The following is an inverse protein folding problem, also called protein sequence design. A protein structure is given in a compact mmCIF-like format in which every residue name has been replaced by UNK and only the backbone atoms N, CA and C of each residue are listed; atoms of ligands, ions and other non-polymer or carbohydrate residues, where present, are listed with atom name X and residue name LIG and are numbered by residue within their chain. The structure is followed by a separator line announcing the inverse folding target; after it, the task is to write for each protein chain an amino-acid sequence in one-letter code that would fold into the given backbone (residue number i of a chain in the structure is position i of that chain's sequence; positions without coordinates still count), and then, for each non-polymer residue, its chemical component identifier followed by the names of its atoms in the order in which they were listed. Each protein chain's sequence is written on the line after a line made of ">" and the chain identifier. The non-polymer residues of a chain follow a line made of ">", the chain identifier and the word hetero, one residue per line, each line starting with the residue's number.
data_IF_228984383747
#
_entry.id   IF_228984383747
#
_cell.length_a   1.000
_cell.length_b   1.000
_cell.length_c   1.000
_cell.angle_alpha   90.00
_cell.angle_beta   90.00
_cell.angle_gamma   90.00
#
_symmetry.space_group_name_H-M   'P 1'
#
loop_
_entity.id
_entity.type
_entity.pdbx_description
1 polymer ?
#
# COMPACT_ATOMS: atom_id res chain seq x y z
N UNK A 1 24.59 28.25 10.66
CA UNK A 1 25.18 29.18 9.46
C UNK A 1 26.83 29.93 10.17
N UNK A 2 26.70 29.80 11.23
CA UNK A 2 27.63 30.40 12.50
C UNK A 2 28.48 29.37 13.43
N UNK A 3 29.48 29.16 13.15
CA UNK A 3 30.32 28.49 14.86
C UNK A 3 30.04 29.77 15.44
N UNK A 4 30.04 29.17 16.41
CA UNK A 4 29.90 29.79 17.91
C UNK A 4 30.75 29.67 18.69
N UNK A 5 31.51 30.30 19.82
CA UNK A 5 32.08 30.10 20.84
C UNK A 5 31.66 29.02 22.59
N UNK A 6 32.40 28.90 23.39
CA UNK A 6 31.45 28.33 24.28
C UNK A 6 30.68 29.42 25.08
N UNK A 7 30.75 30.67 24.71
CA UNK A 7 30.06 32.16 25.41
C UNK A 7 28.91 32.60 24.68
N UNK A 8 28.66 31.91 23.50
CA UNK A 8 27.67 32.37 22.33
C UNK A 8 28.39 33.38 21.17
N UNK A 9 29.35 34.03 21.38
CA UNK A 9 29.94 34.94 20.38
C UNK A 9 29.88 34.14 19.30
N UNK A 10 30.55 35.31 17.73
CA UNK A 10 30.31 34.59 16.29
C UNK A 10 32.07 34.27 16.54
N UNK A 11 32.52 32.81 16.44
CA UNK A 11 33.75 32.63 16.37
C UNK A 11 34.43 32.55 15.10
N UNK A 12 33.35 32.07 14.07
CA UNK A 12 33.42 32.26 12.31
C UNK A 12 32.21 31.56 11.59
N UNK A 13 32.56 32.13 10.28
CA UNK A 13 31.08 31.67 9.78
C UNK A 13 31.60 30.33 8.99
N UNK A 14 30.48 29.37 8.91
CA UNK A 14 30.58 28.09 8.52
C UNK A 14 31.37 27.75 7.38
N UNK A 15 31.39 26.69 7.15
CA UNK A 15 32.68 26.42 6.12
C UNK A 15 32.41 26.57 4.93
N UNK A 16 30.58 26.80 4.38
CA UNK A 16 30.26 26.24 3.28
C UNK A 16 29.97 28.53 2.75
N UNK A 17 30.81 29.35 3.56
CA UNK A 17 30.73 30.65 3.02
C UNK A 17 32.62 30.55 2.71
N UNK A 18 32.96 29.85 3.63
CA UNK A 18 34.36 29.90 3.30
C UNK A 18 35.46 28.82 2.10
N UNK A 19 34.72 28.00 2.13
CA UNK A 19 35.23 27.19 0.73
C UNK A 19 34.05 26.20 0.81
N UNK A 20 34.26 25.57 -0.79
CA UNK A 20 33.22 24.56 -1.48
C UNK A 20 33.08 23.19 -0.61
N UNK A 21 31.78 22.83 -0.24
CA UNK A 21 31.39 22.09 0.96
C UNK A 21 31.12 20.51 0.12
N UNK A 22 30.46 20.71 -0.72
CA UNK A 22 29.67 20.25 -1.62
C UNK A 22 30.84 19.56 -2.77
N UNK A 23 31.13 18.21 -2.91
CA UNK A 23 32.31 17.49 -3.72
C UNK A 23 31.59 17.53 -4.92
N UNK A 24 32.44 18.05 -6.20
CA UNK A 24 32.02 18.16 -7.68
C UNK A 24 31.76 16.23 -7.69
N UNK A 25 30.26 15.76 -8.31
CA UNK A 25 30.10 14.47 -8.68
C UNK A 25 31.02 14.44 -10.38
N UNK A 26 31.80 13.03 -9.28
CA UNK A 26 32.52 12.27 -10.43
C UNK A 26 31.91 11.28 -11.34
N UNK A 27 31.96 11.17 -12.39
CA UNK A 27 31.15 10.09 -12.97
C UNK A 27 32.15 8.61 -12.22
N UNK A 28 31.40 7.18 -12.22
CA UNK A 28 32.15 5.76 -11.92
C UNK A 28 32.26 5.67 -13.31
N UNK A 29 33.81 5.34 -13.68
CA UNK A 29 33.85 5.00 -15.31
C UNK A 29 33.77 3.34 -15.10
N UNK A 30 34.53 2.53 -14.38
CA UNK A 30 34.90 1.48 -14.29
C UNK A 30 34.29 0.74 -12.48
N UNK A 31 33.98 -0.31 -12.71
CA UNK A 31 33.84 -1.37 -11.29
C UNK A 31 34.16 -2.44 -11.58
N UNK A 32 34.23 -3.17 -10.24
CA UNK A 32 35.07 -4.23 -10.44
C UNK A 32 33.70 -5.48 -9.81
N UNK A 33 32.80 -4.63 -9.33
CA UNK A 33 31.58 -5.86 -8.65
C UNK A 33 30.25 -6.03 -9.75
N UNK A 34 29.69 -6.09 -9.24
CA UNK A 34 28.37 -6.25 -10.07
C UNK A 34 27.39 -5.49 -9.06
N UNK A 35 27.50 -5.86 -7.23
CA UNK A 35 27.04 -5.00 -6.69
C UNK A 35 27.34 -3.35 -6.56
N UNK A 36 28.71 -3.16 -6.88
CA UNK A 36 28.69 -1.81 -7.20
C UNK A 36 28.02 -1.34 -8.44
N UNK A 37 28.50 -1.98 -9.34
CA UNK A 37 27.36 -1.82 -10.67
C UNK A 37 26.27 -1.29 -10.39
N UNK A 38 25.17 -2.41 -9.90
CA UNK A 38 24.14 -1.87 -8.80
C UNK A 38 23.84 -0.17 -8.32
N UNK A 39 24.75 -0.38 -7.72
CA UNK A 39 24.70 0.47 -6.49
C UNK A 39 24.99 2.50 -7.75
N UNK A 40 26.04 2.04 -8.31
CA UNK A 40 26.10 3.34 -9.29
C UNK A 40 24.99 3.01 -10.57
N UNK A 41 24.49 2.44 -10.68
CA UNK A 41 23.19 2.43 -11.81
C UNK A 41 22.19 3.25 -10.75
N UNK A 42 21.48 2.76 -9.64
CA UNK A 42 20.48 2.92 -9.13
C UNK A 42 21.02 4.80 -8.50
N UNK A 43 22.42 5.05 -8.42
CA UNK A 43 22.96 6.19 -8.19
C UNK A 43 22.65 7.41 -9.15
N UNK A 44 22.94 6.89 -10.46
CA UNK A 44 22.96 7.94 -11.69
C UNK A 44 21.63 7.32 -12.27
N UNK A 45 21.27 6.37 -12.80
CA UNK A 45 19.95 6.17 -13.48
C UNK A 45 18.90 6.41 -12.45
N UNK A 46 18.67 6.10 -11.04
CA UNK A 46 17.66 5.81 -10.52
C UNK A 46 16.90 4.49 -10.72
N UNK A 47 17.05 3.40 -11.71
CA UNK A 47 16.90 2.49 -11.48
C UNK A 47 17.86 1.00 -12.40
N UNK A 48 17.59 -0.20 -12.28
CA UNK A 48 18.57 -1.12 -12.87
C UNK A 48 18.64 -1.14 -13.79
N UNK A 49 19.70 -0.53 -15.01
CA UNK A 49 19.89 -0.50 -15.68
C UNK A 49 21.42 -1.67 -16.06
N UNK A 50 20.49 -2.72 -16.90
CA UNK A 50 21.73 -4.16 -17.47
C UNK A 50 22.71 -3.61 -18.18
N UNK A 51 22.56 -2.64 -19.44
CA UNK A 51 23.21 -2.34 -20.56
C UNK A 51 24.42 -0.92 -19.87
N UNK A 52 23.43 -0.42 -18.64
CA UNK A 52 24.81 0.69 -18.22
C UNK A 52 25.47 -0.57 -17.07
N UNK A 53 25.31 -1.07 -16.37
CA UNK A 53 25.77 -2.17 -15.19
C UNK A 53 27.12 -2.90 -16.15
N UNK A 54 26.94 -3.24 -17.71
CA UNK A 54 27.74 -4.27 -18.29
C UNK A 54 28.49 -3.23 -18.45
N UNK A 55 28.05 -2.08 -19.24
CA UNK A 55 29.52 -1.45 -19.62
C UNK A 55 30.36 -0.98 -18.41
N UNK A 56 30.27 -0.84 -16.99
CA UNK A 56 30.86 -0.14 -15.88
C UNK A 56 31.72 -0.93 -15.31
N UNK A 57 31.21 -2.78 -15.53
CA UNK A 57 31.75 -3.93 -14.55
C UNK A 57 32.42 -4.79 -15.78
N UNK A 58 32.25 -4.85 -17.25
CA UNK A 58 32.72 -5.22 -18.21
C UNK A 58 32.02 -6.69 -18.76
N UNK A 59 31.07 -7.15 -17.57
CA UNK A 59 30.29 -8.13 -17.88
C UNK A 59 29.28 -8.81 -18.28
N UNK A 60 28.78 -10.03 -18.65
CA UNK A 60 27.30 -9.63 -19.46
C UNK A 60 26.30 -9.65 -19.01
N UNK A 61 24.98 -8.94 -19.28
CA UNK A 61 23.62 -9.00 -18.35
C UNK A 61 23.43 -10.17 -17.70
N UNK A 62 23.69 -11.57 -18.41
CA UNK A 62 23.29 -12.78 -17.89
C UNK A 62 24.28 -12.75 -16.29
N UNK A 63 25.33 -12.55 -16.63
CA UNK A 63 26.44 -13.17 -15.60
C UNK A 63 25.93 -11.88 -14.47
N UNK A 64 25.84 -10.50 -14.91
CA UNK A 64 25.24 -9.70 -13.55
C UNK A 64 23.99 -10.18 -12.68
N UNK A 65 22.85 -10.87 -13.90
CA UNK A 65 21.67 -11.15 -13.47
C UNK A 65 21.99 -12.62 -12.81
N UNK A 66 22.74 -13.35 -12.73
CA UNK A 66 22.98 -14.35 -11.94
C UNK A 66 23.84 -13.73 -10.29
N UNK A 67 24.72 -13.15 -10.70
CA UNK A 67 25.44 -12.75 -9.52
C UNK A 67 24.49 -11.70 -8.41
N UNK A 68 23.36 -11.02 -9.20
CA UNK A 68 23.01 -10.15 -8.25
C UNK A 68 21.38 -11.17 -8.10
N UNK A 69 21.75 -12.17 -7.91
CA UNK A 69 20.30 -13.05 -8.03
C UNK A 69 20.19 -12.77 -6.33
N UNK A 70 18.69 -12.60 -6.25
CA UNK A 70 18.45 -12.28 -4.51
C UNK A 70 18.51 -11.02 -4.20
N UNK A 71 19.18 -10.13 -5.32
CA UNK A 71 19.08 -8.47 -4.61
C UNK A 71 18.14 -7.96 -5.32
N UNK A 72 17.90 -8.40 -7.36
CA UNK A 72 17.26 -7.87 -8.79
C UNK A 72 16.26 -8.84 -8.48
N UNK A 73 15.04 -8.26 -8.97
CA UNK A 73 13.86 -9.11 -9.33
C UNK A 73 13.22 -8.45 -10.61
N UNK A 74 12.91 -9.19 -11.25
CA UNK A 74 11.87 -8.64 -12.28
C UNK A 74 10.60 -9.22 -11.80
N UNK A 75 9.81 -7.93 -12.63
CA UNK A 75 8.58 -7.31 -11.63
C UNK A 75 7.33 -7.47 -13.12
N UNK A 76 6.76 -8.22 -12.36
CA UNK A 76 5.30 -8.84 -13.23
C UNK A 76 4.26 -7.63 -12.83
N UNK A 77 4.75 -6.06 -13.09
CA UNK A 77 3.77 -5.16 -12.67
C UNK A 77 2.47 -4.99 -13.88
N UNK A 78 2.68 -5.75 -15.33
CA UNK A 78 1.63 -5.01 -16.43
C UNK A 78 0.73 -5.72 -16.88
N UNK A 79 0.63 -6.98 -15.79
CA UNK A 79 -0.69 -7.48 -15.86
C UNK A 79 -1.59 -7.04 -14.58
N UNK A 80 -2.63 -6.30 -14.63
CA UNK A 80 -3.72 -6.20 -13.48
C UNK A 80 -3.96 -6.99 -12.71
N UNK A 81 -4.66 -8.62 -13.85
CA UNK A 81 -5.20 -9.66 -12.81
C UNK A 81 -4.20 -10.88 -13.34
N UNK A 82 -4.36 -11.89 -12.53
CA UNK A 82 -3.47 -13.05 -13.04
C UNK A 82 -3.97 -13.67 -14.24
N UNK A 83 -4.95 -13.57 -14.92
CA UNK A 83 -6.05 -14.13 -15.67
C UNK A 83 -4.83 -13.74 -17.46
N UNK A 84 -4.63 -12.40 -17.23
CA UNK A 84 -4.33 -11.50 -18.17
C UNK A 84 -2.82 -12.04 -18.67
N UNK A 85 -2.11 -12.91 -17.91
CA UNK A 85 -0.61 -13.76 -17.95
C UNK A 85 -0.64 -14.60 -18.61
N UNK A 86 -1.10 -13.94 -20.26
CA UNK A 86 -0.85 -15.51 -21.66
C UNK A 86 0.46 -16.08 -21.41
N UNK A 87 0.17 -16.98 -22.11
CA UNK A 87 1.43 -18.55 -22.02
C UNK A 87 2.61 -17.41 -23.25
N UNK A 88 1.95 -16.61 -23.93
CA UNK A 88 2.66 -16.26 -24.83
C UNK A 88 2.88 -14.82 -24.57
N UNK A 89 2.78 -14.51 -23.58
CA UNK A 89 3.38 -13.53 -22.62
C UNK A 89 4.51 -13.44 -21.46
N UNK A 90 4.66 -15.62 -21.18
CA UNK A 90 5.25 -15.88 -20.44
C UNK A 90 6.71 -15.54 -20.58
N UNK A 91 7.14 -14.12 -20.51
CA UNK A 91 8.83 -14.45 -20.72
C UNK A 91 9.10 -13.08 -19.99
N UNK A 92 9.74 -13.45 -18.81
CA UNK A 92 10.54 -12.59 -17.85
C UNK A 92 11.59 -11.38 -18.27
N UNK A 93 12.08 -11.86 -19.92
CA UNK A 93 12.56 -10.72 -19.88
C UNK A 93 12.20 -9.33 -20.24
N UNK A 94 10.84 -9.52 -20.86
CA UNK A 94 9.70 -8.22 -21.04
C UNK A 94 9.51 -7.48 -19.94
N UNK A 95 9.91 -8.07 -18.37
CA UNK A 95 8.92 -7.10 -17.32
C UNK A 95 10.72 -6.66 -16.82
N UNK A 96 10.68 -5.52 -15.97
CA UNK A 96 11.79 -4.33 -15.65
C UNK A 96 11.96 -4.90 -14.75
N UNK A 97 13.67 -4.95 -14.09
CA UNK A 97 14.56 -5.25 -13.07
C UNK A 97 14.14 -4.07 -12.19
N UNK A 98 13.89 -4.30 -11.20
CA UNK A 98 14.23 -3.89 -9.86
C UNK A 98 14.83 -4.07 -8.61
N UNK A 99 14.98 -3.61 -7.22
CA UNK A 99 15.12 -3.88 -6.42
C UNK A 99 14.63 -4.80 -5.36
N UNK A 100 15.77 -5.32 -4.79
CA UNK A 100 14.55 -6.25 -3.53
C UNK A 100 13.94 -5.20 -2.82
N UNK A 101 14.35 -4.32 -2.44
CA UNK A 101 13.25 -3.28 -1.36
C UNK A 101 11.67 -2.63 -2.29
N UNK A 102 12.45 -2.89 -3.93
CA UNK A 102 11.21 -2.28 -4.28
C UNK A 102 9.96 -3.51 -4.75
N UNK A 103 10.88 -4.89 -5.31
CA UNK A 103 9.89 -5.61 -5.19
C UNK A 103 9.38 -6.58 -4.41
N UNK A 104 9.85 -6.74 -2.85
CA UNK A 104 9.10 -7.04 -1.78
C UNK A 104 8.46 -5.98 -0.89
N UNK A 105 8.10 -5.07 -1.27
CA UNK A 105 7.45 -3.53 -1.17
C UNK A 105 6.09 -3.45 -1.49
N UNK A 106 5.43 -2.62 -0.76
CA UNK A 106 4.12 -1.87 -1.65
C UNK A 106 2.91 -3.29 -1.79
N UNK A 107 2.09 -4.05 -2.56
CA UNK A 107 1.05 -4.98 -2.60
C UNK A 107 1.64 -5.96 -2.61
N UNK A 108 2.20 -6.82 -2.14
CA UNK A 108 3.07 -8.08 -1.89
C UNK A 108 2.15 -9.25 -2.09
N UNK A 109 1.21 -9.02 -1.29
CA UNK A 109 -0.38 -10.06 -1.91
C UNK A 109 -0.93 -10.19 -3.19
N UNK A 110 -0.85 -9.26 -4.39
CA UNK A 110 -0.83 -9.01 -5.42
C UNK A 110 0.36 -9.44 -5.84
N UNK A 111 1.40 -9.09 -5.55
CA UNK A 111 2.83 -9.46 -6.44
C UNK A 111 2.90 -11.36 -6.41
N UNK A 112 2.29 -11.65 -5.09
CA UNK A 112 2.70 -13.02 -5.30
C UNK A 112 1.65 -13.94 -6.16
N UNK A 113 0.17 -13.39 -6.23
CA UNK A 113 -0.50 -13.98 -7.05
C UNK A 113 -0.38 -14.23 -8.39
N UNK A 114 0.53 -13.04 -8.83
CA UNK A 114 0.85 -12.76 -10.25
C UNK A 114 2.01 -13.58 -10.15
N UNK A 115 3.22 -13.82 -9.71
CA UNK A 115 3.72 -14.65 -9.60
C UNK A 115 3.53 -15.76 -9.61
N UNK A 116 3.15 -16.53 -8.66
CA UNK A 116 2.31 -17.52 -8.59
C UNK A 116 1.81 -18.01 -10.18
N UNK A 117 1.01 -16.89 -10.91
CA UNK A 117 0.38 -17.51 -12.03
C UNK A 117 1.09 -17.47 -13.22
N UNK A 118 2.46 -16.27 -13.11
CA UNK A 118 3.16 -16.76 -13.97
C UNK A 118 4.21 -18.00 -13.98
N UNK A 119 4.28 -18.43 -12.64
CA UNK A 119 4.84 -20.03 -12.66
C UNK A 119 4.09 -20.98 -13.44
N UNK A 120 3.14 -20.76 -13.13
CA UNK A 120 2.37 -22.16 -13.59
C UNK A 120 2.61 -21.87 -15.84
N UNK A 121 2.73 -20.56 -16.06
CA UNK A 121 2.90 -20.79 -17.65
C UNK A 121 4.32 -20.74 -17.62
N UNK A 122 5.18 -20.53 -17.03
CA UNK A 122 6.73 -20.03 -17.31
C UNK A 122 7.36 -21.25 -18.12
N UNK A 123 8.26 -20.89 -19.08
CA UNK A 123 9.01 -21.48 -19.65
C UNK A 123 10.21 -22.41 -18.83
N UNK A 124 10.49 -23.62 -19.39
CA UNK A 124 11.55 -24.38 -18.50
C UNK A 124 12.71 -23.34 -18.00
N UNK A 125 12.79 -23.00 -19.14
CA UNK A 125 14.38 -21.80 -18.56
C UNK A 125 14.55 -21.07 -17.83
N UNK A 126 13.61 -20.39 -17.33
CA UNK A 126 12.93 -19.06 -16.46
C UNK A 126 12.18 -19.58 -14.99
N UNK A 127 11.61 -21.04 -15.65
CA UNK A 127 10.97 -21.61 -13.88
C UNK A 127 11.91 -21.34 -12.77
N UNK A 128 12.89 -21.43 -12.81
CA UNK A 128 13.88 -21.83 -12.14
C UNK A 128 13.95 -20.10 -11.31
N UNK A 129 13.96 -19.15 -11.92
CA UNK A 129 14.36 -17.70 -11.74
C UNK A 129 12.72 -17.06 -11.17
N UNK A 130 11.61 -17.98 -11.94
CA UNK A 130 10.26 -17.45 -11.62
C UNK A 130 9.87 -17.96 -9.91
N UNK A 131 10.13 -19.41 -9.68
CA UNK A 131 10.02 -20.02 -8.00
C UNK A 131 11.09 -19.07 -6.89
N UNK A 132 12.46 -18.51 -7.14
CA UNK A 132 12.98 -18.30 -6.45
C UNK A 132 12.13 -16.49 -6.40
N UNK A 133 11.71 -15.72 -7.66
CA UNK A 133 10.68 -14.70 -7.19
C UNK A 133 8.98 -14.97 -6.00
N UNK A 134 8.75 -16.17 -6.55
CA UNK A 134 7.23 -16.59 -4.98
C UNK A 134 7.94 -17.02 -4.18
N UNK A 135 9.11 -17.66 -3.70
CA UNK A 135 9.72 -18.01 -2.40
C UNK A 135 9.88 -16.27 -1.65
N UNK A 136 10.62 -15.61 -2.40
CA UNK A 136 10.89 -14.55 -2.01
C UNK A 136 9.78 -13.48 -1.45
N UNK A 137 8.30 -13.66 -1.96
CA UNK A 137 7.31 -12.97 -1.82
C UNK A 137 6.89 -14.01 -1.06
N UNK A 138 6.54 -15.15 -0.34
CA UNK A 138 6.34 -15.80 0.11
C UNK A 138 6.65 -15.20 1.91
N UNK A 139 7.78 -15.10 1.63
CA UNK A 139 8.99 -14.87 3.25
C UNK A 139 8.37 -13.28 3.49
N UNK A 140 7.91 -12.47 2.84
CA UNK A 140 7.38 -10.77 3.65
C UNK A 140 6.04 -10.92 3.09
N UNK A 141 5.01 -11.60 3.28
CA UNK A 141 3.65 -11.98 3.57
C UNK A 141 3.32 -11.31 5.11
N UNK A 142 2.18 -10.38 4.71
CA UNK A 142 2.44 -9.29 6.29
C UNK A 142 1.04 -10.41 6.77
N UNK A 143 1.19 -10.58 7.55
CA UNK A 143 0.34 -11.82 9.10
C UNK A 143 -0.74 -11.11 8.63
N UNK A 144 -2.47 -11.42 8.44
CA UNK A 144 -3.73 -11.21 8.87
C UNK A 144 -3.81 -10.46 10.26
N UNK A 145 -4.35 -9.41 10.16
CA UNK A 145 -4.48 -9.44 11.26
C UNK A 145 -5.88 -10.15 12.38
N UNK A 146 -6.28 -10.52 13.35
CA UNK A 146 -7.08 -10.94 14.05
C UNK A 146 -8.53 -10.33 14.03
N UNK A 147 -9.24 -10.42 14.46
CA UNK A 147 -10.48 -9.41 14.92
C UNK A 147 -10.62 -8.72 15.83
N UNK A 148 -9.76 -9.30 16.94
CA UNK A 148 -9.17 -8.36 18.12
C UNK A 148 -8.75 -7.04 17.69
N UNK A 149 -7.97 -7.18 16.54
CA UNK A 149 -6.65 -6.16 16.72
C UNK A 149 -7.12 -5.07 15.25
N UNK A 150 -7.80 -5.29 14.60
CA UNK A 150 -8.47 -4.44 13.57
C UNK A 150 -9.79 -3.71 14.86
N UNK A 151 -9.24 -2.49 14.58
CA UNK A 151 -10.07 -1.22 15.06
C UNK A 151 -10.91 -0.94 14.08
N UNK A 152 -12.12 -1.09 14.12
CA UNK A 152 -13.56 -0.83 13.28
C UNK A 152 -14.18 -0.15 13.84
N UNK A 153 -14.17 1.43 13.86
CA UNK A 153 -15.57 2.54 14.02
C UNK A 153 -16.87 2.47 13.10
N UNK A 154 -17.63 2.56 13.32
CA UNK A 154 -19.12 2.84 12.99
C UNK A 154 -18.70 4.33 12.01
N UNK A 155 -18.92 4.31 10.52
CA UNK A 155 -18.51 5.23 9.60
C UNK A 155 -17.44 5.01 8.83
N UNK A 156 -16.38 3.92 9.22
CA UNK A 156 -15.17 3.88 8.94
C UNK A 156 -15.55 3.65 7.35
N UNK A 157 -14.41 4.43 6.37
CA UNK A 157 -14.84 4.49 5.15
C UNK A 157 -14.37 3.07 3.96
N UNK A 158 -13.48 2.68 4.48
CA UNK A 158 -13.18 1.51 4.05
C UNK A 158 -13.87 0.23 4.60
N UNK A 159 -14.77 0.03 5.27
CA UNK A 159 -15.78 -1.26 5.50
C UNK A 159 -17.01 -0.29 4.24
N UNK A 160 -16.97 -1.93 3.37
CA UNK A 160 -18.23 -2.15 2.54
C UNK A 160 -19.83 -1.46 3.43
N UNK A 161 -20.98 -0.82 2.23
CA UNK A 161 -22.09 -0.54 2.90
C UNK A 161 -22.91 -1.96 3.38
N UNK A 162 -22.95 -2.30 2.97
CA UNK A 162 -23.63 -4.03 2.62
C UNK A 162 -23.26 -4.70 4.39
N UNK A 163 -21.76 -4.79 4.96
CA UNK A 163 -21.63 -4.64 6.14
C UNK A 163 -21.85 -4.05 7.62
N UNK A 164 -22.08 -2.95 6.89
CA UNK A 164 -22.94 -2.29 7.67
C UNK A 164 -24.71 -2.26 8.05
N UNK A 165 -25.50 -2.74 6.75
CA UNK A 165 -26.80 -2.80 6.33
C UNK A 165 -26.97 -4.35 7.10
N UNK A 166 -26.20 -5.02 7.15
CA UNK A 166 -25.98 -6.73 7.73
C UNK A 166 -26.11 -6.37 9.30
N UNK A 167 -24.93 -5.41 9.44
CA UNK A 167 -25.10 -4.86 11.06
C UNK A 167 -26.05 -4.78 11.92
N UNK A 168 -26.74 -3.82 11.19
CA UNK A 168 -28.15 -3.20 11.28
C UNK A 168 -29.31 -3.82 11.10
N UNK A 169 -29.17 -4.70 10.14
CA UNK A 169 -30.48 -5.65 10.40
C UNK A 169 -30.46 -6.56 11.46
N UNK A 170 -29.17 -7.09 11.84
CA UNK A 170 -28.72 -8.56 12.48
C UNK A 170 -29.15 -7.85 14.29
N UNK A 171 -28.30 -6.51 14.36
CA UNK A 171 -28.68 -5.94 15.33
C UNK A 171 -30.19 -5.46 16.19
N UNK A 172 -30.80 -4.97 15.16
CA UNK A 172 -31.67 -4.55 15.87
C UNK A 172 -33.32 -5.19 14.93
N UNK A 173 -32.73 -6.66 14.45
CA UNK A 173 -33.98 -7.15 13.81
C UNK A 173 -35.29 -6.73 13.61
N UNK A 174 -35.28 -6.03 11.77
CA UNK A 174 -36.53 -5.18 11.94
C UNK A 174 -37.26 -6.38 11.17
N UNK A 175 -38.49 -5.75 11.60
CA UNK A 175 -40.10 -6.42 10.54
C UNK A 175 -39.35 -6.93 9.57
N UNK A 176 -39.90 -8.14 8.95
CA UNK A 176 -39.61 -8.23 7.94
C UNK A 176 -40.22 -7.55 6.57
N UNK A 177 -41.69 -7.13 7.27
CA UNK A 177 -42.48 -6.19 5.74
C UNK A 177 -41.83 -5.11 5.79
N UNK A 178 -41.18 -4.34 6.30
CA UNK A 178 -39.77 -3.01 6.50
C UNK A 178 -38.43 -3.25 6.18
N UNK A 179 -37.42 -4.61 6.52
CA UNK A 179 -36.50 -4.93 6.27
C UNK A 179 -35.47 -4.54 5.15
N UNK A 180 -36.63 -4.88 4.31
CA UNK A 180 -35.94 -4.23 2.65
C UNK A 180 -36.08 -2.88 2.45
N UNK A 181 -36.80 -2.28 3.02
CA UNK A 181 -37.28 -0.61 2.54
C UNK A 181 -36.34 -0.13 3.77
N UNK A 182 -35.79 -0.43 4.68
CA UNK A 182 -34.67 0.20 5.33
C UNK A 182 -33.37 -0.22 4.75
N UNK A 183 -32.88 1.07 4.39
CA UNK A 183 -31.73 0.60 3.85
C UNK A 183 -30.58 2.17 4.10
N UNK A 184 -29.28 1.97 4.70
CA UNK A 184 -28.13 2.52 4.54
C UNK A 184 -27.89 2.97 3.06
N UNK A 185 -27.96 4.57 2.61
CA UNK A 185 -27.04 5.17 1.79
C UNK A 185 -26.05 6.17 1.95
N UNK A 186 -25.02 5.70 1.48
CA UNK A 186 -23.43 6.88 1.48
C UNK A 186 -24.05 7.30 0.27
N UNK A 187 -23.36 8.85 0.56
CA UNK A 187 -23.17 9.96 -0.81
C UNK A 187 -21.58 9.48 -1.39
N UNK A 188 -21.72 9.49 -2.12
CA UNK A 188 -19.59 9.13 -2.59
C UNK A 188 -19.16 10.97 -2.66
N UNK A 189 -19.89 11.96 -2.71
CA UNK A 189 -19.29 13.55 -2.71
C UNK A 189 -19.36 13.72 -1.14
N UNK A 190 -19.64 13.45 -0.37
CA UNK A 190 -19.58 14.12 0.85
C UNK A 190 -19.26 12.77 1.81
N UNK A 191 -19.35 12.04 1.78
CA UNK A 191 -19.10 10.63 2.81
C UNK A 191 -20.14 10.57 3.67
N UNK A 192 -21.36 11.09 3.94
CA UNK A 192 -22.22 10.94 4.99
C UNK A 192 -23.46 10.15 4.52
N UNK A 193 -23.42 9.59 5.98
CA UNK A 193 -24.40 8.58 5.64
C UNK A 193 -25.69 9.00 5.92
N UNK A 194 -27.21 8.16 5.50
CA UNK A 194 -28.26 8.04 5.80
C UNK A 194 -29.18 6.92 5.89
N UNK A 195 -30.25 7.56 6.46
CA UNK A 195 -31.33 5.91 6.83
C UNK A 195 -32.28 6.18 6.23
N UNK A 196 -32.97 5.40 5.12
CA UNK A 196 -33.47 5.38 4.30
C UNK A 196 -34.76 4.83 4.81
N UNK A 197 -35.93 5.72 5.46
CA UNK A 197 -37.37 5.06 6.18
C UNK A 197 -37.08 4.52 7.48
N UNK A 198 -36.03 5.49 8.22
CA UNK A 198 -35.53 4.45 9.85
C UNK A 198 -37.12 4.91 10.27
N UNK A 199 -38.10 5.50 10.35
CA UNK A 199 -39.37 5.55 11.05
C UNK A 199 -40.05 4.71 10.66
N UNK A 200 -40.10 3.72 9.67
CA UNK A 200 -41.26 2.59 9.13
C UNK A 200 -41.24 1.42 10.31
N UNK A 201 -40.21 1.21 11.27
CA UNK A 201 -40.32 0.31 12.44
C UNK A 201 -40.58 0.76 13.55
N UNK A 202 -41.40 1.62 13.85
CA UNK A 202 -41.81 2.27 15.01
C UNK A 202 -41.91 1.32 15.79
N UNK A 203 -42.38 0.22 15.94
CA UNK A 203 -42.95 -0.95 16.76
C UNK A 203 -42.11 -2.05 17.18
N UNK A 204 -40.93 -2.00 16.67
CA UNK A 204 -39.73 -2.31 16.91
C UNK A 204 -39.26 -2.44 18.19
N UNK A 205 -39.22 -2.93 19.88
CA UNK A 205 -38.82 -2.71 21.02
C UNK A 205 -36.97 -2.51 20.63
N UNK A 206 -36.45 -3.21 20.05
CA UNK A 206 -34.63 -3.09 19.75
C UNK A 206 -34.63 -1.90 19.86
N UNK A 207 -35.45 -1.70 18.49
CA UNK A 207 -34.73 -0.01 18.01
C UNK A 207 -35.22 1.19 19.14
N UNK A 208 -36.28 0.59 19.54
CA UNK A 208 -37.00 1.96 20.68
C UNK A 208 -36.07 1.74 21.96
N UNK A 209 -36.17 0.68 22.66
CA UNK A 209 -36.04 0.79 24.05
C UNK A 209 -34.20 0.01 24.20
N UNK A 210 -34.19 -1.29 23.68
CA UNK A 210 -33.05 -1.61 24.26
C UNK A 210 -31.72 -1.05 23.44
N UNK A 211 -32.13 -0.45 22.12
CA UNK A 211 -31.16 0.42 21.59
C UNK A 211 -31.23 1.83 21.10
N UNK A 212 -32.46 2.26 21.52
CA UNK A 212 -33.02 3.63 21.51
C UNK A 212 -32.61 4.26 22.59
N UNK A 213 -33.35 5.43 22.62
CA UNK A 213 -33.38 6.45 23.67
C UNK A 213 -34.95 6.92 23.89
N UNK A 214 -35.57 7.53 24.88
CA UNK A 214 -36.65 8.24 25.17
C UNK A 214 -36.94 8.86 23.07
N UNK A 215 -35.60 9.89 23.21
CA UNK A 215 -35.79 10.74 22.05
C UNK A 215 -35.57 10.36 20.93
N UNK A 216 -34.69 9.44 20.44
CA UNK A 216 -34.53 8.68 19.55
C UNK A 216 -34.25 6.95 19.12
N UNK A 217 -34.70 6.24 18.40
CA UNK A 217 -34.64 5.38 17.79
C UNK A 217 -33.25 4.89 17.30
N UNK A 218 -32.88 3.75 17.87
CA UNK A 218 -31.50 3.04 17.23
C UNK A 218 -31.03 3.37 16.26
N UNK A 219 -32.42 3.17 14.84
CA UNK A 219 -31.22 3.91 13.77
C UNK A 219 -31.25 4.95 13.51
N UNK A 220 -31.82 6.48 14.09
CA UNK A 220 -31.38 7.58 14.11
C UNK A 220 -29.89 7.94 15.04
N UNK A 221 -29.56 7.28 16.06
CA UNK A 221 -28.57 6.67 16.64
C UNK A 221 -27.42 6.91 15.65
N UNK A 222 -27.55 5.12 15.32
CA UNK A 222 -26.57 4.34 14.00
C UNK A 222 -26.28 5.57 13.20
N UNK A 223 -27.15 6.26 12.57
CA UNK A 223 -26.94 7.61 11.22
C UNK A 223 -25.75 8.82 11.62
N UNK A 224 -26.19 9.33 13.13
CA UNK A 224 -25.80 10.24 14.06
C UNK A 224 -24.03 9.52 14.05
N UNK A 225 -23.85 8.37 14.68
CA UNK A 225 -22.34 7.82 15.29
C UNK A 225 -21.98 8.04 13.77
N UNK A 226 -22.11 7.93 12.82
CA UNK A 226 -21.22 7.81 11.41
C UNK A 226 -21.00 9.07 10.78
N UNK A 227 -21.62 10.00 11.52
CA UNK A 227 -21.62 12.04 11.10
C UNK A 227 -20.27 12.21 11.72
N UNK A 228 -20.35 11.19 13.34
CA UNK A 228 -19.57 12.29 14.18
C UNK A 228 -17.64 11.88 13.93
N UNK A 229 -17.67 11.30 12.78
CA UNK A 229 -16.37 11.18 12.80
C UNK A 229 -15.52 12.04 11.29
N UNK A 230 -16.56 12.44 10.87
CA UNK A 230 -16.32 13.47 9.34
C UNK A 230 -15.66 14.57 9.76
N UNK A 231 -16.24 14.92 10.81
CA UNK A 231 -16.11 16.52 11.78
C UNK A 231 -14.49 16.42 12.33
N UNK A 232 -14.05 15.52 12.87
CA UNK A 232 -13.08 15.57 14.36
C UNK A 232 -11.64 15.58 13.30
N UNK A 233 -11.52 15.09 12.26
CA UNK A 233 -10.19 15.18 11.27
C UNK A 233 -9.54 16.98 11.21
N UNK A 234 -10.71 17.61 11.34
CA UNK A 234 -10.42 19.25 11.08
C UNK A 234 -10.20 19.91 11.95
N UNK A 235 -10.33 19.17 13.28
CA UNK A 235 -10.08 20.18 14.92
C UNK A 235 -8.98 20.40 15.21
N UNK A 236 -8.29 18.76 15.24
CA UNK A 236 -7.05 18.29 15.06
C UNK A 236 -5.52 19.35 14.91
N UNK A 237 -5.83 19.39 13.09
CA UNK A 237 -4.47 20.17 12.64
C UNK A 237 -4.75 21.68 13.25
N UNK A 238 -5.65 22.50 13.76
CA UNK A 238 -5.74 23.98 14.03
C UNK A 238 -5.35 24.16 15.54
N UNK A 239 -4.83 22.89 16.17
CA UNK A 239 -4.33 23.55 17.03
C UNK A 239 -2.77 22.83 17.45
N UNK A 240 -2.15 22.51 16.48
CA UNK A 240 -0.42 22.71 16.11
C UNK A 240 0.31 23.62 15.68
#
# INVERSE_FOLDING_TARGET
>A
LEVLDEQGNLKRKADMFTRRTIRPHVAVTSVDTASEALAVSISEKARVDMDYMAELSGKSPEELEKELAGVIYRDIRCAENPEDILPSLADLSRYPLVTADEYLSGKVRQKLRMAKAFLEVAPDNQKETARRNVEALEAVQPQDLGAGEIGVRIGANWVPIEVYQQFMVELLTPNYYVRDRIKILRSEATGQWSIREKNADRSNVKAITTYGTKRMSAYHILEQLSLIHISEPTRLQLIS
#
